data_IF_122781781344
#
_entry.id   IF_122781781344
#
_cell.length_a   1.000
_cell.length_b   1.000
_cell.length_c   1.000
_cell.angle_alpha   90.00
_cell.angle_beta   90.00
_cell.angle_gamma   90.00
#
_symmetry.space_group_name_H-M   'P 1'
#
loop_
_entity.id
_entity.type
_entity.pdbx_description
1 polymer ?
#
# COMPACT_ATOMS: atom_id res chain seq x y z
N UNK A 1 -1.40 1.88 4.00
CA UNK A 1 -1.53 1.07 4.86
C UNK A 1 -1.53 -0.39 3.68
N UNK A 2 -1.12 -1.61 4.67
CA UNK A 2 -1.16 -2.89 3.87
C UNK A 2 -2.48 -3.19 4.04
N UNK A 3 -2.86 -4.50 2.60
CA UNK A 3 -4.18 -4.76 2.72
C UNK A 3 -4.63 -5.50 4.07
N UNK A 4 -3.87 -6.05 4.57
CA UNK A 4 -4.03 -6.98 6.04
C UNK A 4 -3.89 -5.60 7.54
N UNK A 5 -3.97 -4.55 7.12
CA UNK A 5 -4.38 -3.26 7.90
C UNK A 5 -2.51 -3.28 9.10
N UNK A 6 -1.57 -3.69 8.65
CA UNK A 6 -0.11 -3.22 9.09
C UNK A 6 0.25 -2.00 8.57
N UNK A 7 1.58 -1.23 9.01
CA UNK A 7 1.80 -0.16 8.34
C UNK A 7 2.65 -0.95 7.22
N UNK A 8 3.08 0.08 6.54
CA UNK A 8 4.45 0.27 5.60
C UNK A 8 5.64 -0.74 6.22
N UNK A 9 6.08 -1.03 5.31
CA UNK A 9 6.94 -2.13 5.85
C UNK A 9 8.68 -1.25 5.90
N UNK A 10 9.35 -1.20 6.48
CA UNK A 10 10.85 -0.53 7.00
C UNK A 10 11.77 -1.36 6.22
N UNK A 11 11.53 -0.53 4.77
CA UNK A 11 12.84 -1.21 3.37
C UNK A 11 13.05 -0.39 2.68
N UNK A 12 13.28 -0.38 1.84
CA UNK A 12 13.69 0.81 0.41
C UNK A 12 12.22 -0.33 -0.45
N UNK A 13 11.68 0.81 -1.04
CA UNK A 13 10.31 0.60 -1.98
C UNK A 13 10.54 1.05 -3.39
N UNK A 14 10.86 0.75 -4.31
CA UNK A 14 10.53 0.95 -5.71
C UNK A 14 9.06 1.70 -6.14
N UNK A 15 9.07 2.63 -6.29
CA UNK A 15 8.08 3.13 -6.61
C UNK A 15 7.82 3.14 -8.52
N UNK A 16 6.80 3.22 -8.60
CA UNK A 16 6.23 3.40 -10.30
C UNK A 16 6.28 5.21 -10.11
N UNK A 17 6.61 5.34 -11.69
CA UNK A 17 6.53 7.10 -11.76
C UNK A 17 5.64 6.91 -13.30
N UNK A 18 4.21 7.76 -12.66
CA UNK A 18 3.23 8.10 -13.55
C UNK A 18 3.34 9.23 -13.91
N UNK A 19 3.41 9.70 -15.33
CA UNK A 19 3.18 10.84 -16.36
C UNK A 19 1.90 10.81 -16.40
N UNK A 20 1.67 12.31 -15.96
CA UNK A 20 0.47 13.13 -16.20
C UNK A 20 -0.19 14.23 -17.25
N UNK A 21 -0.72 13.17 -18.23
CA UNK A 21 -1.41 14.47 -19.38
C UNK A 21 -2.65 15.51 -18.77
N UNK A 22 -1.71 16.71 -18.44
CA UNK A 22 -2.63 17.67 -18.10
C UNK A 22 -3.78 17.92 -18.76
N UNK A 23 -3.93 17.38 -19.72
CA UNK A 23 -5.29 17.82 -20.82
C UNK A 23 -6.16 16.89 -20.20
N UNK A 24 -5.86 15.58 -19.93
CA UNK A 24 -7.13 14.70 -18.97
C UNK A 24 -7.29 14.34 -17.48
N UNK A 25 -5.61 15.03 -16.88
CA UNK A 25 -5.74 14.31 -15.52
C UNK A 25 -6.62 16.01 -14.49
N UNK A 26 -8.11 14.93 -13.84
CA UNK A 26 -8.31 16.32 -12.77
C UNK A 26 -7.89 15.65 -11.38
N UNK A 27 -7.41 17.33 -11.01
CA UNK A 27 -6.64 17.10 -9.35
C UNK A 27 -7.54 16.47 -8.76
N UNK A 28 -8.73 16.54 -8.31
CA UNK A 28 -10.11 16.19 -7.65
C UNK A 28 -10.17 14.21 -7.66
N UNK A 29 -9.45 14.24 -8.94
CA UNK A 29 -9.46 12.24 -9.15
C UNK A 29 -8.40 11.54 -8.34
N UNK A 30 -8.92 10.93 -7.70
CA UNK A 30 -8.27 9.85 -6.47
C UNK A 30 -7.78 8.25 -7.28
N UNK A 31 -8.42 8.33 -8.39
CA UNK A 31 -8.54 7.09 -9.28
C UNK A 31 -6.59 6.59 -9.34
N UNK A 32 -5.92 6.85 -9.34
CA UNK A 32 -4.26 7.05 -8.89
C UNK A 32 -4.29 5.40 -7.70
N UNK A 33 -5.07 5.65 -6.87
CA UNK A 33 -5.46 5.14 -5.48
C UNK A 33 -5.80 3.26 -6.02
N UNK A 34 -6.08 3.01 -7.03
CA UNK A 34 -6.45 2.11 -7.99
C UNK A 34 -5.21 1.37 -8.70
N UNK A 35 -4.25 2.48 -8.79
CA UNK A 35 -3.06 2.04 -10.08
C UNK A 35 -2.13 1.35 -8.75
N UNK A 36 -1.59 0.31 -9.10
CA UNK A 36 -0.46 -0.12 -8.64
C UNK A 36 0.68 1.02 -8.16
N UNK A 37 1.20 0.68 -6.69
CA UNK A 37 2.42 1.92 -6.22
C UNK A 37 3.42 1.00 -6.45
N UNK A 38 4.10 0.20 -6.36
CA UNK A 38 5.06 -0.48 -6.53
C UNK A 38 5.16 -1.32 -7.54
N UNK A 39 6.39 -1.80 -7.64
CA UNK A 39 7.23 -3.05 -8.75
C UNK A 39 6.65 -3.95 -8.17
N UNK A 40 6.62 -4.37 -7.24
CA UNK A 40 6.22 -6.15 -6.51
C UNK A 40 4.29 -6.08 -7.00
N UNK A 41 3.90 -4.90 -7.13
CA UNK A 41 2.21 -4.67 -7.07
C UNK A 41 1.85 -4.59 -8.81
N UNK A 42 3.02 -3.98 -9.12
CA UNK A 42 2.58 -3.74 -11.00
C UNK A 42 2.53 -5.34 -11.29
N UNK A 43 3.27 -6.39 -10.83
CA UNK A 43 3.70 -8.06 -11.15
C UNK A 43 2.39 -8.38 -11.07
N UNK A 44 1.65 -8.15 -9.45
CA UNK A 44 0.71 -9.04 -8.96
C UNK A 44 -0.76 -8.46 -10.12
N UNK A 45 -1.07 -6.82 -10.66
CA UNK A 45 -1.80 -6.36 -10.94
C UNK A 45 -1.99 -7.28 -12.51
N UNK A 46 -0.50 -7.34 -12.81
CA UNK A 46 -0.50 -7.61 -14.43
C UNK A 46 -0.97 -9.34 -14.66
N UNK A 47 -0.33 -10.03 -13.58
CA UNK A 47 -0.74 -11.60 -13.66
C UNK A 47 -2.31 -11.57 -13.58
N UNK A 48 -2.87 -10.67 -12.75
CA UNK A 48 -4.82 -10.76 -12.01
C UNK A 48 -5.23 -10.28 -13.42
N UNK A 49 -4.84 -8.97 -14.02
CA UNK A 49 -5.41 -8.37 -15.46
C UNK A 49 -4.67 -8.60 -16.84
N UNK A 50 -4.16 -9.60 -17.07
CA UNK A 50 -3.43 -9.63 -18.37
C UNK A 50 -3.89 -10.96 -18.80
N UNK A 51 -4.64 -11.45 -20.10
CA UNK A 51 -4.64 -12.91 -20.38
C UNK A 51 -3.24 -13.62 -20.79
N UNK A 52 -3.25 -14.92 -20.79
CA UNK A 52 -2.08 -15.39 -20.60
C UNK A 52 -1.44 -15.41 -22.16
N UNK A 53 -1.19 -14.51 -22.82
CA UNK A 53 -0.64 -14.32 -24.15
C UNK A 53 0.70 -13.29 -24.26
N UNK A 54 1.49 -13.08 -24.80
CA UNK A 54 2.71 -12.38 -25.08
C UNK A 54 2.01 -11.17 -25.24
N UNK A 55 1.26 -10.15 -25.21
CA UNK A 55 1.49 -8.86 -25.80
C UNK A 55 1.90 -7.80 -25.45
N UNK A 56 1.91 -6.90 -26.49
CA UNK A 56 3.07 -6.18 -26.43
C UNK A 56 3.15 -5.01 -25.92
N UNK A 57 4.05 -4.67 -24.68
CA UNK A 57 3.87 -3.43 -23.71
C UNK A 57 3.15 -3.00 -22.32
N UNK A 58 3.44 -4.41 -21.65
CA UNK A 58 3.34 -3.75 -20.44
C UNK A 58 2.63 -2.55 -19.89
N UNK A 59 3.56 -1.39 -20.17
CA UNK A 59 3.13 -0.20 -19.63
C UNK A 59 1.82 0.42 -20.19
N UNK A 60 1.36 -0.05 -21.59
CA UNK A 60 -0.12 0.67 -22.19
C UNK A 60 -1.22 -0.12 -21.29
N UNK A 61 -1.64 -1.04 -20.88
CA UNK A 61 -2.42 -1.85 -19.90
C UNK A 61 -2.52 -0.42 -18.73
N UNK A 62 -1.51 0.04 -18.38
CA UNK A 62 -1.64 1.14 -16.91
C UNK A 62 -1.59 2.20 -17.27
N UNK A 63 -2.76 3.30 -17.83
CA UNK A 63 -3.39 3.90 -17.85
C UNK A 63 -4.69 4.15 -17.21
N UNK A 64 -4.69 5.26 -16.19
CA UNK A 64 -6.28 5.90 -15.84
C UNK A 64 -6.61 7.13 -15.81
N UNK A 65 -7.31 7.79 -16.82
CA UNK A 65 -7.33 9.49 -16.54
C UNK A 65 -6.27 10.49 -15.96
N UNK A 66 -5.61 10.22 -18.05
CA UNK A 66 -4.45 11.04 -18.14
C UNK A 66 -3.36 10.28 -17.34
N UNK A 67 -3.40 9.43 -16.58
CA UNK A 67 -1.98 9.17 -15.95
C UNK A 67 -1.40 8.09 -16.96
N UNK A 68 -0.11 7.81 -17.07
CA UNK A 68 0.63 6.84 -17.61
C UNK A 68 1.51 5.92 -17.51
N UNK A 69 1.78 4.66 -17.27
CA UNK A 69 3.51 4.19 -16.30
C UNK A 69 4.52 4.37 -17.22
N UNK A 70 5.63 4.82 -16.52
CA UNK A 70 6.87 5.15 -17.23
C UNK A 70 7.80 3.95 -17.11
N UNK A 71 8.26 3.51 -18.32
CA UNK A 71 9.12 2.50 -18.45
C UNK A 71 10.69 2.96 -18.11
N UNK A 72 10.85 4.18 -18.23
CA UNK A 72 12.35 4.72 -18.66
C UNK A 72 12.77 5.07 -17.10
N UNK A 73 11.69 5.63 -16.38
CA UNK A 73 12.33 6.46 -15.11
C UNK A 73 12.10 5.35 -14.10
N UNK A 74 12.75 5.21 -12.76
CA UNK A 74 13.19 4.73 -11.47
C UNK A 74 13.40 5.56 -10.34
N UNK A 75 12.23 5.45 -9.53
CA UNK A 75 11.92 5.78 -8.34
C UNK A 75 12.18 4.80 -6.95
N UNK A 76 13.42 5.65 -6.30
CA UNK A 76 13.17 4.96 -4.94
C UNK A 76 12.64 5.66 -3.56
N UNK A 77 12.07 5.25 -2.63
CA UNK A 77 12.24 5.42 -1.05
C UNK A 77 12.45 4.44 0.31
N UNK A 78 13.12 5.03 0.65
CA UNK A 78 13.62 4.10 1.92
C UNK A 78 12.63 5.01 3.33
N UNK A 79 11.59 3.85 3.88
CA UNK A 79 10.70 4.09 5.31
C UNK A 79 11.74 3.49 6.39
N UNK A 80 10.90 4.36 7.21
CA UNK A 80 11.54 3.13 9.00
C UNK A 80 10.19 4.24 9.36
N UNK A 81 9.21 3.20 9.81
CA UNK A 81 8.45 3.40 10.82
C UNK A 81 8.06 3.18 11.94
N UNK A 82 8.28 4.25 12.85
CA UNK A 82 8.39 4.83 14.26
C UNK A 82 6.92 4.84 14.83
N UNK A 83 6.81 3.97 15.81
CA UNK A 83 5.87 3.96 16.48
C UNK A 83 5.70 4.83 18.16
N UNK A 84 5.61 6.05 18.04
CA UNK A 84 5.77 6.38 19.55
C UNK A 84 5.16 5.41 20.28
N UNK A 85 5.46 5.17 21.16
CA UNK A 85 4.90 4.33 22.49
C UNK A 85 3.71 5.33 23.15
N UNK A 86 2.47 5.12 22.86
CA UNK A 86 1.46 5.64 23.82
C UNK A 86 1.48 4.83 24.74
N UNK A 87 1.29 5.95 25.75
CA UNK A 87 2.14 5.54 27.70
C UNK A 87 0.84 4.82 27.85
N UNK A 88 1.35 2.99 28.68
CA UNK A 88 1.54 2.48 29.74
C UNK A 88 -0.30 2.21 30.06
N UNK A 89 -0.80 2.19 29.43
CA UNK A 89 -2.77 1.42 29.98
C UNK A 89 -2.37 0.36 29.73
N UNK A 90 -2.43 -0.09 30.87
CA UNK A 90 -2.23 -1.66 31.16
C UNK A 90 -3.67 -2.72 30.67
N UNK A 91 -4.44 -2.26 30.54
CA UNK A 91 -5.52 -2.61 30.42
C UNK A 91 -5.78 -2.79 28.61
N UNK A 92 -5.78 -1.60 27.83
CA UNK A 92 -5.57 -1.71 26.72
C UNK A 92 -4.12 -2.32 25.98
N UNK A 93 -3.10 -2.85 26.59
CA UNK A 93 -1.87 -3.63 26.21
C UNK A 93 -2.63 -4.77 26.64
N UNK A 94 -3.36 -5.30 27.62
CA UNK A 94 -4.49 -6.56 27.45
C UNK A 94 -5.53 -6.85 26.65
N UNK A 95 -5.98 -5.84 26.72
CA UNK A 95 -6.90 -5.80 25.15
C UNK A 95 -6.39 -6.14 23.46
N UNK A 96 -4.93 -5.49 23.55
CA UNK A 96 -4.28 -5.74 22.31
C UNK A 96 -4.05 -7.35 22.35
N UNK A 97 -3.70 -7.90 23.78
CA UNK A 97 -2.83 -9.15 23.53
C UNK A 97 -4.18 -10.02 23.86
N UNK A 98 -5.29 -10.04 23.67
CA UNK A 98 -5.91 -10.99 24.54
C UNK A 98 -6.12 -12.07 23.46
N UNK A 99 -6.20 -12.22 22.29
CA UNK A 99 -5.83 -13.88 21.46
C UNK A 99 -4.54 -14.80 21.83
N UNK A 100 -3.66 -14.29 22.96
CA UNK A 100 -2.27 -14.90 23.26
C UNK A 100 -2.61 -15.05 24.63
N UNK A 101 -3.61 -14.23 25.53
CA UNK A 101 -3.01 -14.19 27.03
C UNK A 101 -4.61 -13.80 27.00
N UNK A 102 -5.63 -14.53 27.41
CA UNK A 102 -7.37 -14.09 27.46
C UNK A 102 -7.49 -13.96 28.82
N UNK A 103 -6.55 -14.46 29.76
CA UNK A 103 -6.60 -13.98 30.88
C UNK A 103 -6.87 -12.74 31.61
N UNK A 104 -6.21 -12.35 30.72
CA UNK A 104 -5.66 -10.37 30.74
C UNK A 104 -6.93 -9.29 30.02
N UNK A 105 -7.83 -10.16 29.59
CA UNK A 105 -8.94 -9.39 29.21
C UNK A 105 -10.13 -9.00 30.79
N UNK A 106 -9.88 -10.39 31.68
CA UNK A 106 -10.95 -9.54 32.69
C UNK A 106 -10.35 -8.57 33.19
N UNK A 107 -9.39 -8.24 33.62
CA UNK A 107 -8.34 -6.97 34.58
C UNK A 107 -8.54 -5.41 33.34
N UNK A 108 -8.85 -5.72 31.73
CA UNK A 108 -8.73 -5.20 31.15
C UNK A 108 -10.82 -4.13 30.77
N UNK A 109 -11.58 -4.96 31.30
CA UNK A 109 -12.75 -4.59 31.20
C UNK A 109 -13.75 -4.37 32.22
N UNK A 110 -12.86 -4.97 33.51
CA UNK A 110 -13.53 -3.86 34.87
C UNK A 110 -13.30 -2.92 34.74
N UNK A 111 -14.36 -1.80 34.29
CA UNK A 111 -14.45 -0.44 34.71
C UNK A 111 -15.48 -0.34 35.85
#
# INVERSE_FOLDING_TARGET
>A
MQENGTTLKDETHELLVYKIDYKRFDENDIHYLNLPSTRQELDKYLTINSPPTPSKGSNSLISSNGLTLSSKDSFYIGSLVCSTKLTQNVDLLGLLKWWSNPENLQFAVTL
#
